data_IF_996731579886
#
_entry.id   IF_996731579886
#
_cell.length_a   1.000
_cell.length_b   1.000
_cell.length_c   1.000
_cell.angle_alpha   90.00
_cell.angle_beta   90.00
_cell.angle_gamma   90.00
#
_symmetry.space_group_name_H-M   'P 1'
#
loop_
_entity.id
_entity.type
_entity.pdbx_description
1 polymer ?
#
# COMPACT_ATOMS: atom_id res chain seq x y z
N UNK A 1 30.38 4.90 -49.08
CA UNK A 1 30.60 4.69 -47.77
C UNK A 1 30.78 5.70 -47.02
N UNK A 2 30.78 6.44 -46.02
CA UNK A 2 30.69 7.39 -45.10
C UNK A 2 30.69 6.98 -43.64
N UNK A 3 31.82 6.72 -42.86
CA UNK A 3 31.78 6.95 -41.59
C UNK A 3 31.72 7.75 -41.07
N UNK A 4 30.26 7.75 -40.31
CA UNK A 4 29.66 8.84 -39.05
C UNK A 4 30.37 8.47 -38.08
N UNK A 5 31.23 9.30 -37.54
CA UNK A 5 31.94 9.37 -35.95
C UNK A 5 31.04 9.99 -35.10
N UNK A 6 30.59 8.80 -34.40
CA UNK A 6 29.45 9.31 -33.36
C UNK A 6 30.41 9.52 -31.94
N UNK A 7 30.44 10.47 -31.51
CA UNK A 7 31.36 10.88 -29.89
C UNK A 7 30.65 10.92 -29.46
N UNK A 8 31.28 9.95 -28.26
CA UNK A 8 30.43 9.29 -27.23
C UNK A 8 31.28 10.28 -26.23
N UNK A 9 29.91 11.37 -25.59
CA UNK A 9 30.50 12.57 -24.48
C UNK A 9 30.09 11.70 -23.27
N UNK A 10 31.31 10.81 -22.81
CA UNK A 10 31.18 9.99 -21.40
C UNK A 10 31.10 11.38 -20.01
N UNK A 11 30.21 12.07 -19.79
CA UNK A 11 29.89 13.08 -18.61
C UNK A 11 30.06 11.83 -17.06
N UNK A 12 30.47 10.80 -17.14
CA UNK A 12 30.27 10.33 -15.93
C UNK A 12 30.60 11.30 -14.44
N UNK A 13 29.54 11.88 -14.65
CA UNK A 13 29.56 12.23 -12.79
C UNK A 13 28.93 11.42 -12.14
N UNK A 14 30.52 10.97 -11.47
CA UNK A 14 30.69 9.84 -10.56
C UNK A 14 30.26 10.64 -8.56
N UNK A 15 28.81 10.61 -9.12
CA UNK A 15 28.31 10.65 -7.54
C UNK A 15 29.05 10.11 -5.93
N UNK A 16 29.77 10.47 -6.14
CA UNK A 16 30.35 9.59 -4.31
C UNK A 16 29.75 9.77 -3.57
N UNK A 17 29.16 8.31 -2.66
CA UNK A 17 28.27 7.83 -1.82
C UNK A 17 28.92 8.06 -0.50
N UNK A 18 29.50 9.26 -0.03
CA UNK A 18 29.98 9.31 0.92
C UNK A 18 29.31 10.84 1.87
N UNK A 19 28.83 11.53 1.21
CA UNK A 19 27.59 12.46 2.33
C UNK A 19 26.44 12.61 2.40
N UNK A 20 26.00 11.54 3.25
CA UNK A 20 24.84 11.38 4.02
C UNK A 20 24.96 11.75 5.38
N UNK A 21 25.19 13.16 5.55
CA UNK A 21 25.44 13.62 7.70
C UNK A 21 24.19 13.07 8.06
N UNK A 22 24.53 12.46 9.18
CA UNK A 22 23.84 11.41 10.35
C UNK A 22 23.20 12.54 10.82
N UNK A 23 22.67 13.40 11.05
CA UNK A 23 21.37 14.15 11.92
C UNK A 23 20.14 14.67 11.59
N UNK A 24 19.27 13.50 12.00
CA UNK A 24 18.23 13.85 12.44
C UNK A 24 18.01 13.26 13.77
N UNK A 25 18.61 14.08 15.01
CA UNK A 25 18.45 13.66 16.52
C UNK A 25 16.57 14.24 16.55
N UNK A 26 16.16 13.17 16.72
CA UNK A 26 14.26 13.18 17.31
C UNK A 26 14.93 14.00 18.69
N UNK A 27 14.45 15.24 19.15
CA UNK A 27 14.10 15.50 20.51
C UNK A 27 12.92 14.97 21.04
N UNK A 28 12.38 14.19 22.00
CA UNK A 28 11.55 14.00 22.51
C UNK A 28 10.69 14.98 22.87
N UNK A 29 10.54 16.42 22.79
CA UNK A 29 10.25 17.47 23.48
C UNK A 29 8.63 17.71 22.99
N UNK A 30 8.06 17.10 21.93
CA UNK A 30 6.66 17.62 21.21
C UNK A 30 5.40 16.00 21.40
N UNK A 31 5.96 15.35 22.72
CA UNK A 31 4.78 14.54 23.44
C UNK A 31 3.51 15.52 23.49
N UNK A 32 2.35 15.81 23.34
CA UNK A 32 1.03 16.42 24.05
C UNK A 32 0.91 15.69 25.25
N UNK A 33 1.00 16.72 26.35
CA UNK A 33 0.68 15.92 27.45
C UNK A 33 -0.69 15.98 27.77
N UNK A 34 -1.17 14.80 27.58
CA UNK A 34 -2.68 14.46 27.95
C UNK A 34 -3.12 14.23 29.37
N UNK A 35 -3.02 15.82 30.08
CA UNK A 35 -3.56 15.49 31.49
C UNK A 35 -5.22 14.77 31.08
N UNK A 36 -5.08 13.87 32.51
CA UNK A 36 -6.51 13.06 32.46
C UNK A 36 -7.52 14.24 33.03
N UNK A 37 -8.55 14.88 32.45
CA UNK A 37 -10.02 15.22 33.15
C UNK A 37 -11.01 14.31 33.16
N UNK A 38 -11.35 14.73 34.50
CA UNK A 38 -12.56 13.51 34.78
C UNK A 38 -14.00 14.32 34.04
N UNK A 39 -14.68 13.18 33.40
CA UNK A 39 -15.71 12.58 32.76
C UNK A 39 -16.38 13.04 34.09
N UNK A 40 -17.69 14.46 34.08
CA UNK A 40 -18.68 14.40 34.96
C UNK A 40 -20.11 14.05 34.11
N UNK A 41 -19.88 13.07 35.38
CA UNK A 41 -21.77 12.14 35.23
C UNK A 41 -22.63 12.91 35.83
N UNK A 42 -23.43 13.29 34.98
CA UNK A 42 -24.72 14.13 34.79
C UNK A 42 -26.06 13.22 34.60
N UNK A 43 -26.32 12.02 35.44
CA UNK A 43 -27.62 12.02 36.00
C UNK A 43 -28.78 11.77 34.59
N UNK A 44 -29.55 10.67 34.23
CA UNK A 44 -30.02 10.23 33.50
C UNK A 44 -31.69 10.36 34.20
N UNK A 45 -32.06 11.49 33.84
CA UNK A 45 -33.55 11.75 34.70
C UNK A 45 -34.92 11.13 33.59
N UNK A 46 -35.52 9.80 34.25
CA UNK A 46 -36.84 9.59 33.17
C UNK A 46 -37.97 10.22 33.59
N UNK A 47 -37.89 10.41 32.15
CA UNK A 47 -39.99 11.03 31.65
C UNK A 47 -39.90 10.25 30.88
N UNK A 48 -41.53 9.44 31.73
CA UNK A 48 -42.23 8.53 31.15
C UNK A 48 -43.76 9.58 30.46
N UNK A 49 -43.66 9.95 29.21
CA UNK A 49 -44.91 9.75 28.39
C UNK A 49 -45.25 8.58 27.25
N UNK A 50 -46.79 7.98 28.17
CA UNK A 50 -47.39 7.45 27.53
C UNK A 50 -47.98 8.23 26.06
N UNK A 51 -47.27 8.21 25.05
CA UNK A 51 -47.66 8.31 24.27
C UNK A 51 -47.91 6.72 22.89
N UNK A 52 -48.74 6.86 22.50
CA UNK A 52 -49.66 5.57 21.86
C UNK A 52 -49.44 5.65 20.12
N UNK A 53 -48.10 5.07 19.96
CA UNK A 53 -47.82 5.39 18.66
C UNK A 53 -48.02 3.70 17.58
N UNK A 54 -49.04 4.17 16.32
CA UNK A 54 -49.28 2.96 15.75
C UNK A 54 -47.82 2.27 15.07
N UNK A 55 -48.18 0.85 14.94
CA UNK A 55 -46.69 -0.05 14.61
C UNK A 55 -47.24 0.18 13.17
N UNK A 56 -46.39 1.14 12.32
CA UNK A 56 -45.88 1.23 10.82
C UNK A 56 -44.93 0.22 11.30
N UNK A 57 -45.33 -1.06 10.21
CA UNK A 57 -44.71 -2.19 10.07
C UNK A 57 -43.04 -2.06 9.40
N UNK A 58 -41.96 -1.80 9.86
CA UNK A 58 -40.96 -1.39 9.37
C UNK A 58 -40.56 -2.68 8.78
N UNK A 59 -40.74 -2.15 6.98
CA UNK A 59 -40.60 -2.96 5.57
C UNK A 59 -38.88 -3.25 5.52
N UNK A 60 -38.59 -4.02 6.36
CA UNK A 60 -37.00 -4.90 6.43
C UNK A 60 -36.49 -4.33 5.24
N UNK A 61 -35.13 -3.16 5.40
CA UNK A 61 -34.75 -2.75 3.78
C UNK A 61 -33.70 -3.90 3.70
N UNK A 62 -33.45 -4.57 2.54
CA UNK A 62 -33.01 -5.46 1.90
C UNK A 62 -31.63 -5.11 2.28
N UNK A 63 -30.77 -6.19 3.01
CA UNK A 63 -29.33 -6.04 3.69
C UNK A 63 -28.32 -5.85 2.61
N UNK A 64 -27.81 -4.59 2.27
CA UNK A 64 -26.82 -4.97 0.72
C UNK A 64 -25.88 -5.35 1.34
N UNK A 65 -25.45 -6.61 -0.07
CA UNK A 65 -24.55 -7.26 0.75
C UNK A 65 -22.90 -6.20 0.90
N UNK A 66 -22.45 -6.40 1.25
CA UNK A 66 -21.23 -5.61 1.47
C UNK A 66 -20.33 -5.47 0.58
N UNK A 67 -20.35 -4.78 -0.06
CA UNK A 67 -19.21 -4.47 -1.44
C UNK A 67 -18.14 -4.76 -0.75
N UNK A 68 -16.81 -5.19 -1.31
CA UNK A 68 -15.36 -5.33 -0.87
C UNK A 68 -15.31 -3.31 -0.63
N UNK A 69 -14.68 -3.76 0.84
CA UNK A 69 -14.08 -2.10 0.56
C UNK A 69 -13.42 -1.53 -0.43
N UNK A 70 -12.26 -2.39 -0.60
CA UNK A 70 -11.22 -2.37 -1.64
C UNK A 70 -11.57 -2.18 -2.98
N UNK A 71 -13.03 -2.94 -3.20
CA UNK A 71 -13.17 -2.57 -4.74
C UNK A 71 -13.76 -1.01 -5.37
N UNK A 72 -13.13 -0.94 -6.93
CA UNK A 72 -13.34 0.14 -7.27
C UNK A 72 -13.64 -0.04 -8.97
N UNK A 73 -14.82 0.60 -8.90
CA UNK A 73 -14.85 0.28 -10.52
C UNK A 73 -14.80 2.04 -11.30
N UNK A 74 -14.37 2.68 -12.27
CA UNK A 74 -15.19 3.64 -12.73
C UNK A 74 -14.95 3.01 -14.40
N UNK A 75 -15.69 4.51 -15.00
CA UNK A 75 -16.25 4.00 -16.57
C UNK A 75 -14.97 4.93 -17.16
N UNK A 76 -14.40 4.48 -18.37
CA UNK A 76 -13.10 5.24 -19.26
C UNK A 76 -13.96 4.98 -20.29
N UNK A 77 -13.32 5.56 -21.76
CA UNK A 77 -13.86 5.36 -23.46
C UNK A 77 -13.73 4.13 -23.24
N UNK A 78 -12.94 3.11 -23.09
CA UNK A 78 -12.68 1.46 -23.79
C UNK A 78 -13.11 0.70 -23.27
N UNK A 79 -14.12 0.86 -22.15
CA UNK A 79 -14.83 -0.26 -20.98
C UNK A 79 -15.13 0.69 -19.26
N UNK A 80 -15.51 -0.74 -18.61
CA UNK A 80 -15.08 -0.28 -17.14
C UNK A 80 -13.59 -0.95 -16.60
N UNK A 81 -13.35 0.39 -15.91
CA UNK A 81 -11.68 -0.44 -15.50
C UNK A 81 -12.39 -0.63 -13.32
N UNK A 82 -11.61 -1.96 -13.53
CA UNK A 82 -11.88 -2.40 -11.55
C UNK A 82 -10.46 -2.35 -11.15
N UNK A 83 -10.17 -1.71 -9.92
CA UNK A 83 -9.24 -1.92 -9.34
C UNK A 83 -9.66 -2.12 -7.71
N UNK A 84 -8.56 -3.10 -7.18
CA UNK A 84 -8.73 -3.29 -6.08
C UNK A 84 -7.54 -2.76 -5.75
N UNK A 85 -8.17 -1.47 -3.94
CA UNK A 85 -7.17 -0.48 -3.42
C UNK A 85 -6.76 -1.76 -2.33
N UNK A 86 -5.50 -1.79 -1.24
CA UNK A 86 -5.06 -2.07 -0.90
C UNK A 86 -4.52 -0.91 0.74
N UNK A 87 -5.25 -1.03 1.76
CA UNK A 87 -5.07 -0.40 3.06
C UNK A 87 -3.59 -0.42 3.41
N UNK A 88 -2.95 1.32 3.56
CA UNK A 88 -1.32 1.82 4.01
C UNK A 88 -1.64 1.14 5.28
N UNK A 89 -2.14 0.54 6.18
CA UNK A 89 -2.09 0.13 7.35
C UNK A 89 -1.20 -0.60 7.62
N UNK A 90 0.23 -0.61 8.15
CA UNK A 90 1.16 -1.34 8.84
C UNK A 90 0.49 -2.75 9.27
N UNK A 91 0.88 -4.09 8.49
CA UNK A 91 0.93 -5.30 9.34
C UNK A 91 -0.46 -5.92 7.96
N UNK A 92 -1.34 -5.03 7.40
CA UNK A 92 -2.38 -5.32 6.35
C UNK A 92 -1.46 -6.25 5.44
N UNK A 93 -2.47 -7.36 4.92
CA UNK A 93 -1.94 -8.13 3.89
C UNK A 93 -2.07 -7.23 2.52
N UNK A 94 -1.25 -7.02 1.73
CA UNK A 94 -0.81 -6.34 0.62
C UNK A 94 -1.80 -7.40 -0.24
N UNK A 95 -2.64 -6.56 -1.17
CA UNK A 95 -3.74 -6.76 -2.00
C UNK A 95 -3.46 -6.67 -3.97
N UNK A 96 -3.18 -7.58 -5.00
CA UNK A 96 -3.45 -7.42 -5.91
C UNK A 96 -4.23 -6.66 -6.49
N UNK A 97 -3.97 -5.63 -7.06
CA UNK A 97 -4.80 -4.54 -7.72
C UNK A 97 -5.55 -4.95 -9.19
N UNK A 98 -5.62 -5.95 -9.47
CA UNK A 98 -5.96 -6.87 -10.77
C UNK A 98 -7.04 -7.90 -10.11
N UNK A 99 -6.72 -8.81 -9.64
CA UNK A 99 -7.64 -9.51 -9.34
C UNK A 99 -8.23 -9.66 -7.90
N UNK A 100 -7.63 -8.42 -7.03
CA UNK A 100 -7.91 -8.47 -5.63
C UNK A 100 -7.64 -9.66 -5.04
N UNK A 101 -6.79 -10.48 -5.37
CA UNK A 101 -5.78 -11.39 -4.28
C UNK A 101 -5.01 -10.96 -3.12
N UNK A 102 -5.24 -11.51 -1.96
CA UNK A 102 -3.96 -11.38 -0.88
C UNK A 102 -3.13 -12.38 -0.75
N UNK A 103 -2.10 -11.26 -0.71
CA UNK A 103 -0.92 -12.35 -0.09
C UNK A 103 -0.20 -12.00 1.28
N UNK A 104 -0.86 -12.84 2.06
CA UNK A 104 -0.58 -12.99 3.19
C UNK A 104 0.50 -12.83 3.80
N UNK A 105 1.70 -13.73 3.47
CA UNK A 105 2.75 -13.56 3.85
C UNK A 105 3.61 -12.33 3.21
N UNK A 106 2.85 -11.38 3.05
CA UNK A 106 3.27 -10.23 2.54
C UNK A 106 2.98 -8.85 3.04
N UNK A 107 2.96 -8.41 4.07
CA UNK A 107 2.48 -7.34 5.09
C UNK A 107 3.05 -6.10 4.95
N UNK A 108 1.89 -4.60 4.27
CA UNK A 108 2.09 -3.22 4.01
C UNK A 108 3.08 -2.86 5.37
N UNK A 109 3.74 -2.02 4.91
CA UNK A 109 5.12 -1.50 5.96
C UNK A 109 6.54 -2.94 6.30
N UNK A 110 6.76 -3.75 5.31
CA UNK A 110 7.39 -4.69 5.65
C UNK A 110 8.48 -4.89 4.04
N UNK A 111 9.83 -4.86 4.13
CA UNK A 111 10.32 -5.22 3.13
C UNK A 111 10.14 -6.01 1.53
N UNK A 112 8.78 -6.24 2.12
CA UNK A 112 8.11 -7.24 0.68
C UNK A 112 7.22 -5.98 0.37
N UNK A 113 7.04 -4.97 0.36
CA UNK A 113 6.33 -4.02 -0.72
C UNK A 113 7.32 -3.66 -1.97
N UNK A 114 8.56 -3.77 -1.44
CA UNK A 114 9.72 -3.24 -2.68
C UNK A 114 9.86 -4.67 -3.55
N UNK A 115 9.01 -5.56 -3.29
CA UNK A 115 8.96 -7.15 -4.32
C UNK A 115 7.63 -6.47 -5.42
N UNK A 116 6.88 -5.55 -5.31
CA UNK A 116 5.60 -5.14 -6.29
C UNK A 116 5.41 -3.08 -6.69
N UNK A 117 5.39 -3.12 -7.26
CA UNK A 117 5.30 -2.08 -8.44
C UNK A 117 3.73 -1.33 -7.42
N UNK A 118 4.44 -0.65 -6.53
CA UNK A 118 3.41 0.64 -5.88
C UNK A 118 2.84 1.66 -6.33
N UNK A 119 1.70 1.78 -6.32
CA UNK A 119 1.17 3.19 -6.62
C UNK A 119 -0.02 3.93 -6.13
N UNK A 120 0.40 5.54 -5.86
CA UNK A 120 -0.85 5.99 -5.22
C UNK A 120 -1.97 6.91 -5.85
N UNK A 121 -3.01 6.20 -6.29
CA UNK A 121 -3.85 6.80 -7.18
C UNK A 121 -4.87 7.97 -6.21
N UNK A 122 -4.78 8.87 -6.54
CA UNK A 122 -4.94 10.33 -6.03
C UNK A 122 -6.39 10.81 -7.05
N UNK A 123 -6.70 9.77 -8.03
CA UNK A 123 -8.39 10.29 -9.08
C UNK A 123 -9.34 10.45 -8.17
N UNK A 124 -10.60 11.23 -8.86
CA UNK A 124 -11.95 11.81 -8.07
C UNK A 124 -12.37 10.65 -8.11
N UNK A 125 -12.29 9.26 -8.36
CA UNK A 125 -13.04 8.25 -8.19
C UNK A 125 -12.27 7.38 -7.12
N UNK A 126 -11.39 7.69 -6.33
CA UNK A 126 -11.08 7.00 -4.78
C UNK A 126 -11.95 7.74 -4.12
N UNK A 127 -12.21 7.23 -3.15
CA UNK A 127 -13.35 7.76 -1.70
C UNK A 127 -12.37 8.73 -0.82
N UNK A 128 -12.65 9.62 -1.08
CA UNK A 128 -11.92 11.24 -0.36
C UNK A 128 -10.22 10.64 -0.08
N UNK A 129 -9.97 9.35 -0.05
CA UNK A 129 -8.77 9.07 0.30
C UNK A 129 -8.01 8.44 -1.07
N UNK A 130 -6.45 8.20 -0.30
CA UNK A 130 -5.66 8.19 -1.37
C UNK A 130 -5.62 6.25 -1.71
N UNK A 131 -5.91 5.96 -2.74
CA UNK A 131 -6.13 4.46 -2.94
C UNK A 131 -4.61 4.53 -3.20
N UNK A 132 -4.14 2.99 -2.47
CA UNK A 132 -2.89 2.13 -2.97
C UNK A 132 -2.98 0.99 -3.41
N UNK A 133 -2.45 0.57 -4.82
CA UNK A 133 -2.77 -0.15 -6.00
C UNK A 133 -1.06 -0.68 -5.71
N UNK A 134 -1.15 -2.37 -5.75
CA UNK A 134 0.28 -2.82 -6.06
C UNK A 134 -0.27 -3.84 -7.15
N UNK A 135 0.90 -3.83 -8.16
CA UNK A 135 1.21 -4.64 -8.83
C UNK A 135 2.05 -5.37 -9.19
N UNK A 136 2.78 -6.50 -9.90
CA UNK A 136 3.86 -7.52 -9.78
C UNK A 136 4.53 -6.63 -10.85
N UNK A 137 4.79 -6.04 -11.92
CA UNK A 137 5.27 -4.88 -12.95
C UNK A 137 4.76 -3.41 -12.98
N UNK A 138 5.40 -2.86 -13.65
CA UNK A 138 4.81 -1.37 -14.08
C UNK A 138 4.46 -1.62 -15.54
N UNK A 139 4.33 -2.91 -15.97
CA UNK A 139 3.39 -3.06 -17.45
C UNK A 139 2.04 -3.83 -17.35
N UNK A 140 1.69 -4.27 -16.32
CA UNK A 140 0.34 -4.44 -15.70
C UNK A 140 -0.33 -3.20 -15.41
N UNK A 141 0.31 -2.36 -14.50
CA UNK A 141 -0.14 -0.91 -14.63
C UNK A 141 -0.37 -0.43 -15.39
N UNK A 142 0.28 0.01 -16.32
CA UNK A 142 0.35 0.19 -18.17
C UNK A 142 -0.99 -0.28 -18.57
N UNK A 143 -0.89 -1.31 -18.69
CA UNK A 143 -1.90 -2.28 -19.71
C UNK A 143 -3.55 -2.33 -18.63
N UNK A 144 -3.13 -2.34 -17.10
CA UNK A 144 -4.49 -2.08 -16.70
C UNK A 144 -5.32 -1.00 -16.34
N UNK A 145 -4.19 0.40 -16.61
CA UNK A 145 -5.29 1.63 -16.36
C UNK A 145 -5.13 2.49 -17.63
N UNK A 146 -4.69 1.72 -19.30
CA UNK A 146 -3.84 2.48 -20.01
C UNK A 146 -3.46 3.45 -19.93
N UNK A 147 -2.22 3.26 -19.05
CA UNK A 147 -1.41 4.60 -18.79
C UNK A 147 0.08 3.98 -19.43
N UNK A 148 0.80 5.20 -19.45
CA UNK A 148 2.65 5.08 -19.65
C UNK A 148 3.42 5.74 -18.78
N UNK A 149 3.96 4.47 -17.84
CA UNK A 149 5.07 4.82 -17.16
C UNK A 149 6.48 5.04 -17.75
N UNK A 150 6.89 6.33 -17.49
CA UNK A 150 8.42 6.84 -17.52
C UNK A 150 9.22 5.66 -17.45
N UNK A 151 10.39 5.67 -18.68
CA UNK A 151 11.24 4.56 -18.39
C UNK A 151 11.66 4.79 -17.13
N UNK A 152 12.58 6.13 -16.61
CA UNK A 152 13.12 6.34 -15.15
C UNK A 152 12.45 5.77 -14.41
N UNK A 153 11.43 5.93 -14.48
CA UNK A 153 10.79 5.12 -13.43
C UNK A 153 10.79 3.74 -13.54
N UNK A 154 10.58 3.21 -14.21
CA UNK A 154 10.70 1.69 -14.58
C UNK A 154 12.07 0.84 -14.13
N UNK A 155 13.21 1.75 -14.54
CA UNK A 155 14.38 1.80 -14.40
C UNK A 155 14.44 1.79 -12.73
N UNK A 156 13.92 2.94 -12.10
CA UNK A 156 14.23 3.01 -10.69
C UNK A 156 13.45 1.47 -9.72
N UNK A 157 12.20 1.29 -10.60
CA UNK A 157 11.67 0.03 -9.89
C UNK A 157 12.45 -1.16 -9.86
N UNK A 158 13.28 -1.19 -11.30
CA UNK A 158 14.19 -2.72 -11.33
C UNK A 158 15.11 -2.57 -10.76
N UNK A 159 16.21 -1.41 -10.16
CA UNK A 159 17.07 -1.92 -8.94
C UNK A 159 16.58 -1.76 -8.10
N UNK A 160 15.31 -1.45 -7.60
CA UNK A 160 14.83 -1.89 -6.31
C UNK A 160 14.32 -3.23 -5.97
N UNK A 161 13.71 -3.80 -6.72
CA UNK A 161 13.25 -4.88 -7.45
C UNK A 161 14.22 -6.06 -7.31
N UNK A 162 15.80 -5.69 -7.92
CA UNK A 162 16.48 -6.45 -7.74
C UNK A 162 17.32 -6.19 -6.31
N UNK A 163 17.59 -5.42 -5.74
CA UNK A 163 17.67 -5.43 -4.57
C UNK A 163 16.90 -6.05 -3.84
N UNK A 164 15.55 -5.76 -3.28
CA UNK A 164 14.14 -6.27 -2.67
C UNK A 164 14.95 -8.20 -2.97
N UNK A 165 15.13 -8.75 -4.05
CA UNK A 165 15.47 -10.04 -4.32
C UNK A 165 16.52 -10.84 -3.70
N UNK A 166 17.38 -10.36 -3.84
CA UNK A 166 18.84 -10.43 -3.01
C UNK A 166 18.96 -10.50 -2.00
N UNK A 167 17.84 -9.13 -0.81
CA UNK A 167 17.78 -9.62 0.29
C UNK A 167 16.66 -10.77 0.66
N UNK A 168 15.82 -10.82 0.06
CA UNK A 168 14.81 -12.06 0.17
C UNK A 168 15.54 -13.45 0.64
N UNK A 169 16.36 -13.49 -0.97
CA UNK A 169 17.01 -15.04 -1.16
C UNK A 169 17.93 -14.88 0.23
N UNK A 170 18.88 -13.80 0.44
CA UNK A 170 19.68 -14.30 1.73
C UNK A 170 18.74 -14.44 3.18
N UNK A 171 17.45 -14.08 3.13
CA UNK A 171 16.59 -14.68 4.18
C UNK A 171 16.23 -15.87 4.20
N UNK A 172 15.72 -16.52 2.55
CA UNK A 172 15.76 -17.27 3.00
C UNK A 172 16.51 -18.32 3.33
N UNK A 173 17.90 -18.28 2.85
CA UNK A 173 18.73 -19.38 2.91
C UNK A 173 19.29 -19.19 4.39
N UNK A 174 19.09 -17.88 4.87
CA UNK A 174 19.45 -18.12 6.64
C UNK A 174 18.33 -18.79 7.07
N UNK A 175 17.19 -18.79 6.85
CA UNK A 175 16.11 -19.33 7.16
C UNK A 175 16.25 -20.96 7.11
N UNK A 176 16.68 -21.57 6.27
CA UNK A 176 16.83 -22.60 5.69
C UNK A 176 17.73 -23.30 6.65
N UNK A 177 19.03 -22.73 7.06
CA UNK A 177 20.42 -22.92 7.49
C UNK A 177 19.94 -23.42 9.19
N UNK A 178 19.41 -22.30 9.66
CA UNK A 178 18.44 -22.31 10.84
C UNK A 178 17.91 -23.66 11.26
N UNK A 179 16.74 -24.09 10.59
CA UNK A 179 15.98 -24.86 10.33
C UNK A 179 16.25 -26.41 10.20
N UNK A 180 17.98 -26.91 9.55
CA UNK A 180 18.32 -27.82 9.62
C UNK A 180 19.51 -28.06 10.75
N UNK A 181 19.49 -26.97 11.57
CA UNK A 181 20.25 -27.41 12.91
C UNK A 181 19.70 -28.12 13.89
N UNK A 182 18.20 -27.18 13.69
CA UNK A 182 17.02 -27.59 14.98
C UNK A 182 17.16 -29.07 14.51
N UNK A 183 17.02 -29.61 13.27
CA UNK A 183 16.38 -31.13 13.27
C UNK A 183 17.81 -31.69 13.46
N UNK A 184 19.07 -31.21 13.23
CA UNK A 184 20.35 -31.98 14.09
C UNK A 184 20.22 -32.32 15.17
N UNK A 185 19.67 -32.27 15.79
CA UNK A 185 20.13 -32.18 17.71
C UNK A 185 19.04 -33.19 18.54
N UNK A 186 18.50 -33.58 17.61
CA UNK A 186 17.70 -34.52 18.08
C UNK A 186 18.14 -36.25 17.90
#
# INVERSE_FOLDING_TARGET
MSDIDVNYDDNINSYTLDDFDDSYKYTNDDLPDYSEDPIDVEDEESVTTAGTFSIAGKKKKPKKKKVDKGYRKFKTKDGNVIYFATSMIPGNSIRDAIYGHYFHEHPVGSWHELLFFKVAKTDNCSTQNIDTLFYDNPEQYESHMNVSVDNGTKNIWAEKYQAALKYFKKQQEHDEQMQQEYTTIK
#
